data_IF_305679060533
#
_entry.id   IF_305679060533
#
_cell.length_a   1.000
_cell.length_b   1.000
_cell.length_c   1.000
_cell.angle_alpha   90.00
_cell.angle_beta   90.00
_cell.angle_gamma   90.00
#
_symmetry.space_group_name_H-M   'P 1'
#
loop_
_entity.id
_entity.type
_entity.pdbx_description
1 polymer ?
#
# COMPACT_ATOMS: atom_id res chain seq x y z
N UNK A 1 -78.19 -27.13 5.09
CA UNK A 1 -78.36 -27.84 3.72
C UNK A 1 -77.55 -26.81 2.76
N UNK A 2 -76.77 -26.93 2.42
CA UNK A 2 -75.82 -28.18 1.78
C UNK A 2 -74.56 -28.40 2.18
N UNK A 3 -73.90 -29.32 2.67
CA UNK A 3 -72.86 -30.11 2.74
C UNK A 3 -72.05 -30.33 1.54
N UNK A 4 -70.76 -30.76 1.51
CA UNK A 4 -69.60 -31.24 2.10
C UNK A 4 -68.46 -31.01 1.90
N UNK A 5 -67.66 -31.74 3.05
CA UNK A 5 -66.42 -32.39 2.65
C UNK A 5 -65.09 -31.98 1.77
N UNK A 6 -64.31 -32.20 2.72
CA UNK A 6 -62.60 -33.27 2.23
C UNK A 6 -62.20 -31.93 1.62
N UNK A 7 -60.98 -31.66 2.04
CA UNK A 7 -59.36 -31.79 1.77
C UNK A 7 -58.53 -31.49 2.73
N UNK A 8 -57.78 -32.70 3.58
CA UNK A 8 -56.74 -32.28 4.30
C UNK A 8 -55.38 -32.36 3.04
N UNK A 9 -54.37 -31.40 3.31
CA UNK A 9 -53.24 -31.24 2.78
C UNK A 9 -52.16 -31.49 4.20
N UNK A 10 -51.85 -32.25 4.52
CA UNK A 10 -50.31 -32.33 5.17
C UNK A 10 -49.45 -31.53 5.68
N UNK A 11 -49.27 -32.22 6.61
CA UNK A 11 -48.38 -31.98 7.65
C UNK A 11 -46.64 -31.81 6.70
N UNK A 12 -46.33 -30.32 6.62
CA UNK A 12 -45.14 -29.99 6.37
C UNK A 12 -43.73 -30.45 7.30
N UNK A 13 -42.99 -31.55 7.00
CA UNK A 13 -41.98 -31.79 7.23
C UNK A 13 -41.36 -30.95 7.83
N UNK A 14 -40.68 -31.12 9.33
CA UNK A 14 -39.77 -30.52 10.22
C UNK A 14 -38.46 -30.68 9.80
N UNK A 15 -37.85 -29.81 8.40
CA UNK A 15 -36.36 -29.02 8.40
C UNK A 15 -36.23 -27.93 8.64
N UNK A 16 -36.62 -27.36 9.71
CA UNK A 16 -35.84 -26.04 10.15
C UNK A 16 -34.45 -26.74 10.44
N UNK A 17 -33.57 -26.66 9.21
CA UNK A 17 -32.13 -26.36 9.59
C UNK A 17 -31.49 -25.08 10.07
N UNK A 18 -31.38 -25.47 11.40
CA UNK A 18 -30.69 -24.37 12.10
C UNK A 18 -29.20 -24.14 11.74
N UNK A 19 -29.12 -23.06 10.40
CA UNK A 19 -27.68 -22.39 10.09
C UNK A 19 -27.61 -21.98 11.54
N UNK A 20 -26.72 -22.45 12.75
CA UNK A 20 -25.85 -21.99 13.61
C UNK A 20 -24.94 -21.01 13.03
N UNK A 21 -24.83 -20.00 13.51
CA UNK A 21 -24.76 -18.44 13.54
C UNK A 21 -22.98 -18.98 13.36
N UNK A 22 -22.63 -18.49 11.84
CA UNK A 22 -21.09 -19.14 11.84
C UNK A 22 -20.40 -17.87 12.75
N UNK A 23 -19.71 -18.60 13.82
CA UNK A 23 -18.50 -18.64 14.56
C UNK A 23 -18.12 -17.07 14.34
N UNK A 24 -17.97 -15.46 14.64
CA UNK A 24 -17.75 -14.11 14.35
C UNK A 24 -16.49 -14.43 14.09
N UNK A 25 -15.69 -14.45 13.11
CA UNK A 25 -14.43 -14.50 12.95
C UNK A 25 -13.49 -13.64 13.38
N UNK A 26 -12.41 -14.41 14.27
CA UNK A 26 -12.06 -13.52 15.74
C UNK A 26 -10.71 -12.69 14.97
N UNK A 27 -10.87 -11.52 14.89
CA UNK A 27 -10.15 -10.61 14.44
C UNK A 27 -8.73 -10.49 14.73
N UNK A 28 -7.97 -10.61 13.85
CA UNK A 28 -6.51 -10.57 13.51
C UNK A 28 -6.15 -9.20 13.72
N UNK A 29 -4.22 -9.15 14.41
CA UNK A 29 -3.76 -7.97 14.30
C UNK A 29 -3.70 -7.48 13.16
N UNK A 30 -3.33 -7.94 11.83
CA UNK A 30 -3.62 -7.78 10.46
C UNK A 30 -4.93 -6.80 10.13
N UNK A 31 -5.88 -6.90 11.01
CA UNK A 31 -7.27 -6.21 10.91
C UNK A 31 -7.41 -5.15 11.49
N UNK A 32 -6.44 -4.62 12.07
CA UNK A 32 -6.43 -3.28 13.50
C UNK A 32 -5.20 -2.17 12.51
N UNK A 33 -4.54 -3.56 12.18
CA UNK A 33 -3.39 -2.69 10.74
C UNK A 33 -3.89 -1.67 9.83
N UNK A 34 -5.17 -2.37 9.37
CA UNK A 34 -5.48 -2.22 8.18
C UNK A 34 -6.43 -0.84 8.79
N UNK A 35 -7.85 -1.37 9.66
CA UNK A 35 -8.50 -0.08 10.24
C UNK A 35 -7.16 1.25 10.49
N UNK A 36 -6.60 0.55 11.30
CA UNK A 36 -5.33 1.97 11.58
C UNK A 36 -5.53 2.86 10.82
N UNK A 37 -4.32 2.16 9.53
CA UNK A 37 -4.07 2.71 8.19
C UNK A 37 -4.89 3.40 7.75
N UNK A 38 -5.99 2.71 7.65
CA UNK A 38 -7.59 3.51 7.29
C UNK A 38 -8.02 4.96 7.53
N UNK A 39 -7.83 5.13 9.03
CA UNK A 39 -8.53 6.29 9.51
C UNK A 39 -7.04 6.80 9.35
N UNK A 40 -5.83 6.38 9.36
CA UNK A 40 -5.02 7.72 9.37
C UNK A 40 -4.93 8.47 7.88
N UNK A 41 -4.81 7.49 6.93
CA UNK A 41 -4.93 8.07 5.86
C UNK A 41 -6.61 8.58 5.22
N UNK A 42 -7.72 8.72 5.91
CA UNK A 42 -9.27 9.19 5.63
C UNK A 42 -9.05 10.98 7.07
N UNK A 43 -8.38 10.66 8.05
CA UNK A 43 -8.32 11.46 9.24
C UNK A 43 -7.11 11.85 9.11
N UNK A 44 -6.37 12.02 9.97
CA UNK A 44 -4.96 12.10 10.83
C UNK A 44 -4.58 11.06 11.77
N UNK A 45 -2.84 11.02 12.30
CA UNK A 45 -2.65 10.30 13.71
C UNK A 45 -3.33 10.18 14.99
N UNK A 46 -3.87 11.55 15.07
CA UNK A 46 -4.57 11.76 16.07
C UNK A 46 -5.99 11.44 16.62
N UNK A 47 -7.13 10.74 14.91
CA UNK A 47 -7.89 9.76 15.07
C UNK A 47 -7.67 8.42 15.05
N UNK A 48 -6.33 7.99 14.96
CA UNK A 48 -6.02 6.39 15.04
C UNK A 48 -6.02 6.51 17.02
N UNK A 49 -7.76 6.13 17.10
CA UNK A 49 -7.66 5.84 18.57
C UNK A 49 -8.36 4.60 18.67
N UNK A 50 -7.71 3.83 20.15
CA UNK A 50 -8.21 2.23 19.92
C UNK A 50 -9.62 2.40 20.25
N UNK A 51 -10.47 3.06 20.87
CA UNK A 51 -12.24 3.21 20.70
C UNK A 51 -12.62 3.76 19.38
N UNK A 52 -12.39 4.34 18.69
CA UNK A 52 -12.31 4.73 17.31
C UNK A 52 -12.67 3.66 16.30
N UNK A 53 -11.44 2.68 16.30
CA UNK A 53 -11.18 1.29 15.77
C UNK A 53 -11.96 0.22 16.16
N UNK A 54 -12.06 0.09 17.54
CA UNK A 54 -13.03 -0.57 17.80
C UNK A 54 -14.22 -0.54 17.79
N UNK A 55 -15.01 0.57 17.76
CA UNK A 55 -16.00 0.97 17.12
C UNK A 55 -16.52 0.64 15.40
N UNK A 56 -15.14 0.99 14.60
CA UNK A 56 -14.98 1.10 13.21
C UNK A 56 -15.09 -0.69 12.87
N UNK A 57 -14.26 -1.39 13.63
CA UNK A 57 -14.23 -3.32 13.45
C UNK A 57 -15.73 -3.43 14.03
N UNK A 58 -16.21 -3.18 14.84
CA UNK A 58 -17.66 -3.74 15.35
C UNK A 58 -17.02 -4.53 17.03
N UNK A 59 -16.15 -3.99 17.63
CA UNK A 59 -15.77 -4.79 18.56
C UNK A 59 -16.00 -4.46 19.99
N UNK A 60 -15.32 -4.83 20.96
CA UNK A 60 -15.06 -3.89 22.22
C UNK A 60 -13.84 -3.27 22.26
N UNK A 61 -13.53 -2.41 22.80
CA UNK A 61 -12.05 -1.75 23.11
C UNK A 61 -11.41 -2.98 23.72
N UNK A 62 -11.66 -3.86 24.44
CA UNK A 62 -11.40 -5.29 25.38
C UNK A 62 -10.15 -6.23 24.68
N UNK A 63 -11.37 -6.03 23.41
CA UNK A 63 -10.90 -7.15 22.06
C UNK A 63 -9.41 -6.03 21.69
N UNK A 64 -9.12 -5.50 21.82
CA UNK A 64 -7.70 -4.59 21.20
C UNK A 64 -6.70 -5.22 22.26
N UNK A 65 -6.74 -5.12 23.58
CA UNK A 65 -5.45 -5.52 23.90
C UNK A 65 -5.37 -7.03 23.98
N UNK A 66 -5.99 -7.89 24.05
CA UNK A 66 -5.65 -9.17 23.01
C UNK A 66 -4.32 -9.32 22.04
N UNK A 67 -4.09 -7.87 21.46
CA UNK A 67 -3.56 -7.99 20.07
C UNK A 67 -2.58 -7.21 20.10
N UNK A 68 -2.60 -5.90 20.32
CA UNK A 68 -1.42 -4.76 21.00
C UNK A 68 -1.57 -4.50 22.37
N UNK A 69 -0.24 -4.01 22.86
CA UNK A 69 -0.43 -3.78 24.37
C UNK A 69 -1.13 -2.19 24.62
N UNK A 70 -0.71 -1.56 24.01
CA UNK A 70 -0.95 0.00 23.85
C UNK A 70 -1.33 0.49 22.55
N UNK A 71 -1.67 1.64 22.27
CA UNK A 71 -1.41 2.44 20.59
C UNK A 71 -0.26 2.31 19.98
N UNK A 72 0.85 2.84 20.62
CA UNK A 72 2.48 2.84 20.26
C UNK A 72 2.84 1.60 19.49
N UNK A 73 2.38 0.51 20.22
CA UNK A 73 2.16 -0.74 20.09
C UNK A 73 1.88 -1.61 18.55
N UNK A 74 0.56 -0.87 18.45
CA UNK A 74 -0.14 -0.73 17.27
C UNK A 74 0.33 0.01 15.86
N UNK A 75 0.67 1.37 16.52
CA UNK A 75 1.25 2.28 15.87
C UNK A 75 2.41 1.83 14.58
N UNK A 76 3.79 1.43 15.80
CA UNK A 76 5.21 0.27 15.36
C UNK A 76 4.61 -0.52 14.30
N UNK A 77 3.49 -1.29 14.12
CA UNK A 77 2.85 -2.36 13.63
C UNK A 77 2.71 -1.72 12.24
N UNK A 78 2.19 -0.76 12.09
CA UNK A 78 1.59 0.37 11.19
C UNK A 78 2.28 0.71 10.16
N UNK A 79 3.83 1.11 11.17
CA UNK A 79 4.96 1.23 10.09
C UNK A 79 5.60 0.21 9.37
N UNK A 80 5.73 -0.62 10.70
CA UNK A 80 6.56 -1.71 9.97
C UNK A 80 5.58 -2.73 9.04
N UNK A 81 4.64 -2.92 8.77
CA UNK A 81 3.74 -3.25 7.42
C UNK A 81 3.47 -2.00 6.43
N UNK A 82 3.72 -1.02 6.54
CA UNK A 82 4.13 -0.41 5.39
C UNK A 82 5.61 -0.26 4.66
N UNK A 83 6.28 -0.29 5.40
CA UNK A 83 7.91 -0.27 5.33
C UNK A 83 8.33 -1.53 4.37
N UNK A 84 7.55 -2.54 4.99
CA UNK A 84 7.40 -4.25 4.42
C UNK A 84 6.46 -4.30 3.05
N UNK A 85 5.95 -3.39 2.80
CA UNK A 85 4.76 -3.21 1.53
C UNK A 85 5.79 -2.44 0.65
N UNK A 86 6.48 -1.79 0.90
CA UNK A 86 6.58 -0.61 0.20
C UNK A 86 8.56 -0.85 -0.31
N UNK A 87 8.90 -2.24 0.11
CA UNK A 87 10.41 -3.47 -0.77
C UNK A 87 9.68 -3.46 -1.86
N UNK A 88 10.12 -2.35 -2.75
CA UNK A 88 9.27 -2.70 -4.70
C UNK A 88 10.59 -3.68 -5.12
N UNK A 89 11.46 -4.19 -4.45
CA UNK A 89 12.45 -5.40 -5.56
C UNK A 89 12.40 -6.00 -5.74
N UNK A 90 12.11 -7.27 -5.08
CA UNK A 90 11.73 -8.52 -5.12
C UNK A 90 10.66 -8.97 -6.27
N UNK A 91 9.91 -8.12 -6.26
CA UNK A 91 8.77 -8.02 -7.19
C UNK A 91 9.18 -7.87 -8.70
N UNK A 92 9.64 -6.84 -8.91
CA UNK A 92 9.47 -5.98 -9.73
C UNK A 92 10.89 -6.57 -10.81
N UNK A 93 11.90 -7.57 -10.19
CA UNK A 93 13.03 -8.24 -9.97
C UNK A 93 12.69 -9.70 -11.14
N UNK A 94 12.14 -9.89 -11.09
CA UNK A 94 11.00 -11.51 -11.04
C UNK A 94 10.32 -10.86 -12.26
N UNK A 95 10.05 -9.91 -12.58
CA UNK A 95 9.13 -9.51 -13.97
C UNK A 95 9.77 -9.09 -15.21
N UNK A 96 11.36 -8.47 -15.12
CA UNK A 96 11.95 -7.99 -16.00
C UNK A 96 13.20 -8.41 -16.52
N UNK A 97 13.94 -8.44 -17.46
CA UNK A 97 14.56 -9.24 -18.62
C UNK A 97 16.01 -8.28 -18.75
N UNK A 98 15.55 -7.38 -18.37
CA UNK A 98 17.01 -6.21 -18.76
C UNK A 98 16.73 -4.88 -17.25
N UNK A 99 18.35 -5.12 -16.87
CA UNK A 99 18.18 -3.85 -15.92
C UNK A 99 17.10 -2.57 -16.73
N UNK A 100 17.50 -2.08 -17.73
CA UNK A 100 17.01 -0.92 -18.04
C UNK A 100 15.25 -0.99 -18.23
N UNK A 101 14.81 -2.13 -18.52
CA UNK A 101 13.33 -2.52 -18.41
C UNK A 101 13.17 -2.19 -16.97
N UNK A 102 13.39 -2.74 -15.76
CA UNK A 102 13.13 -2.03 -14.17
C UNK A 102 12.94 -0.54 -14.56
N UNK A 103 14.17 0.16 -14.74
CA UNK A 103 13.45 1.66 -15.23
C UNK A 103 12.62 2.34 -15.57
N UNK A 104 11.91 1.65 -16.62
CA UNK A 104 10.45 2.13 -17.18
C UNK A 104 9.30 1.71 -16.39
N UNK A 105 9.70 0.29 -15.54
CA UNK A 105 8.39 -0.23 -14.51
C UNK A 105 8.72 0.71 -13.24
N UNK A 106 10.03 1.37 -13.02
CA UNK A 106 9.96 1.97 -11.71
C UNK A 106 8.85 3.23 -11.84
N UNK A 107 9.73 3.86 -13.05
CA UNK A 107 8.89 4.67 -13.76
C UNK A 107 7.37 4.83 -14.11
N UNK A 108 7.00 3.57 -14.37
CA UNK A 108 4.97 3.49 -14.25
C UNK A 108 4.68 3.27 -12.89
N UNK A 109 5.34 2.99 -11.87
CA UNK A 109 4.72 2.41 -10.70
C UNK A 109 3.17 3.57 -10.79
N UNK A 110 3.76 5.08 -10.21
CA UNK A 110 2.23 5.92 -9.78
C UNK A 110 1.10 5.42 -11.05
N UNK A 111 1.32 5.43 -11.95
CA UNK A 111 0.16 5.09 -12.70
C UNK A 111 -0.73 3.79 -12.55
N UNK A 112 0.00 2.77 -11.71
CA UNK A 112 -0.70 1.42 -11.45
C UNK A 112 -2.08 1.40 -10.91
N UNK A 113 -3.12 2.35 -11.43
CA UNK A 113 -4.25 2.66 -11.06
C UNK A 113 -4.80 2.46 -9.61
N UNK A 114 -5.69 1.91 -8.89
CA UNK A 114 -6.42 2.41 -7.44
C UNK A 114 -5.12 1.83 -6.35
N UNK A 115 -5.04 0.75 -6.97
CA UNK A 115 -3.49 0.34 -6.01
C UNK A 115 -2.47 1.01 -5.82
N UNK A 116 -1.94 1.86 -6.63
CA UNK A 116 -0.94 3.10 -6.42
C UNK A 116 -1.33 4.21 -5.72
N UNK A 117 -2.69 4.25 -6.37
CA UNK A 117 -3.42 5.42 -5.64
C UNK A 117 -3.19 5.68 -3.90
N UNK A 118 -3.69 4.20 -3.61
CA UNK A 118 -3.91 3.97 -2.16
C UNK A 118 -2.68 3.96 -1.78
N UNK A 119 -1.67 3.25 -1.97
CA UNK A 119 -0.14 3.25 -1.44
C UNK A 119 0.23 4.51 -1.52
N UNK A 120 0.32 5.58 -2.72
CA UNK A 120 0.47 7.14 -2.57
C UNK A 120 -0.21 7.58 -1.43
N UNK A 121 -1.52 7.16 -1.16
CA UNK A 121 -2.15 8.42 -0.14
C UNK A 121 -1.48 7.78 1.68
N UNK A 122 -1.06 6.46 1.75
CA UNK A 122 -0.51 5.82 2.67
C UNK A 122 0.27 6.82 2.90
N UNK A 123 1.68 6.72 2.11
CA UNK A 123 3.06 7.31 2.24
C UNK A 123 2.44 8.59 2.80
N UNK A 124 1.93 9.58 2.32
CA UNK A 124 1.63 10.30 2.60
C UNK A 124 1.61 11.25 4.35
N UNK A 125 0.40 10.21 4.54
CA UNK A 125 -0.47 10.11 5.74
C UNK A 125 0.81 9.84 6.27
N UNK A 126 1.84 8.92 6.15
CA UNK A 126 2.62 8.71 7.15
C UNK A 126 4.20 9.69 7.31
N UNK A 127 4.27 10.06 6.20
CA UNK A 127 4.67 11.55 6.06
C UNK A 127 4.34 12.74 6.67
N UNK A 128 2.94 12.91 6.67
CA UNK A 128 2.49 13.83 7.53
C UNK A 128 2.52 13.88 9.35
N UNK A 129 2.12 13.08 9.32
CA UNK A 129 2.95 12.08 11.25
C UNK A 129 3.79 12.35 11.39
N UNK A 130 5.07 12.23 10.50
CA UNK A 130 6.37 12.09 10.65
C UNK A 130 6.84 13.82 11.27
N UNK A 131 6.00 14.59 10.60
CA UNK A 131 6.59 16.51 10.81
C UNK A 131 6.53 16.02 12.51
N UNK A 132 5.55 15.59 13.24
CA UNK A 132 5.83 15.89 14.61
C UNK A 132 6.13 14.22 15.34
N UNK A 133 6.50 13.36 14.79
CA UNK A 133 6.57 12.28 15.84
C UNK A 133 7.97 11.53 15.39
N UNK A 134 8.69 11.20 16.00
CA UNK A 134 10.57 10.66 15.58
C UNK A 134 9.87 9.45 15.59
N UNK A 135 9.35 8.45 15.91
CA UNK A 135 9.24 7.08 15.63
C UNK A 135 8.91 7.03 14.28
N UNK A 136 7.85 8.27 13.79
CA UNK A 136 7.19 7.79 12.23
C UNK A 136 8.42 8.36 11.46
N UNK A 137 9.16 9.38 11.73
CA UNK A 137 10.13 10.05 11.15
C UNK A 137 11.44 9.37 10.69
N UNK A 138 11.77 8.54 11.68
CA UNK A 138 12.59 7.31 11.71
C UNK A 138 12.38 6.19 10.56
N UNK A 139 11.21 6.07 10.54
CA UNK A 139 10.34 5.31 9.51
C UNK A 139 10.61 5.47 8.30
N UNK A 140 10.17 6.71 8.00
CA UNK A 140 10.55 7.31 6.67
C UNK A 140 11.67 7.42 6.61
N UNK A 141 13.01 7.90 7.25
CA UNK A 141 14.26 8.12 6.51
C UNK A 141 14.59 6.94 6.37
N UNK A 142 14.46 5.65 7.12
CA UNK A 142 14.96 4.33 6.84
C UNK A 142 14.06 3.83 4.96
N UNK A 143 12.80 4.24 5.05
CA UNK A 143 12.04 3.72 4.02
C UNK A 143 13.15 4.67 2.62
N UNK A 144 13.14 5.70 2.83
CA UNK A 144 14.20 6.64 2.09
C UNK A 144 15.26 6.35 1.66
N UNK A 145 16.01 5.96 2.67
CA UNK A 145 17.76 5.30 2.10
C UNK A 145 17.44 3.93 1.70
N UNK A 146 16.44 3.15 2.22
CA UNK A 146 16.17 1.68 1.54
C UNK A 146 15.96 2.04 -0.35
N UNK A 147 14.93 2.74 -0.42
CA UNK A 147 14.58 2.99 -1.63
C UNK A 147 15.60 3.30 -2.96
N UNK A 148 16.23 4.46 -2.04
CA UNK A 148 17.62 5.10 -3.04
C UNK A 148 18.44 4.72 -3.17
N UNK A 149 18.55 3.44 -1.92
CA UNK A 149 20.04 2.55 -1.98
C UNK A 149 19.68 1.71 -3.11
N UNK A 150 18.38 1.04 -3.16
CA UNK A 150 18.19 -0.07 -4.61
C UNK A 150 18.13 0.82 -5.52
N UNK A 151 17.83 1.71 -5.93
CA UNK A 151 17.79 2.70 -7.21
C UNK A 151 19.20 2.85 -7.83
N UNK A 152 19.91 3.04 -6.36
CA UNK A 152 21.56 3.34 -6.76
C UNK A 152 22.18 2.18 -7.33
N UNK A 153 21.72 0.89 -6.69
CA UNK A 153 22.33 -0.40 -7.02
C UNK A 153 22.04 -0.70 -8.75
N UNK A 154 20.61 -0.28 -8.95
CA UNK A 154 20.27 -0.47 -10.43
C UNK A 154 20.94 0.59 -11.44
N UNK A 155 21.37 1.71 -11.51
CA UNK A 155 21.56 2.70 -12.41
C UNK A 155 22.90 2.28 -11.95
N UNK A 156 23.79 1.78 -11.20
CA UNK A 156 25.45 0.97 -11.09
C UNK A 156 25.45 0.02 -12.10
N UNK A 157 24.26 -1.42 -12.08
CA UNK A 157 24.13 -2.43 -12.78
C UNK A 157 24.00 -2.40 -14.14
N UNK A 158 23.32 -0.83 -14.57
CA UNK A 158 23.20 0.00 -16.30
C UNK A 158 24.75 0.46 -16.27
N UNK A 159 25.52 0.16 -15.59
CA UNK A 159 26.78 0.61 -15.95
C UNK A 159 27.13 2.35 -15.87
N UNK A 160 26.39 3.02 -15.24
CA UNK A 160 26.85 4.27 -14.86
C UNK A 160 27.55 4.19 -13.17
N UNK A 161 28.58 5.09 -13.22
CA UNK A 161 28.98 5.65 -12.03
C UNK A 161 28.67 5.95 -10.78
N UNK A 162 29.16 5.89 -9.66
CA UNK A 162 28.02 5.51 -8.53
C UNK A 162 28.05 7.09 -8.08
N UNK A 163 28.39 8.19 -8.77
CA UNK A 163 27.71 9.36 -8.13
C UNK A 163 27.02 10.11 -8.88
N UNK A 164 26.97 9.89 -10.56
CA UNK A 164 26.00 9.69 -11.33
C UNK A 164 24.69 8.75 -10.96
N UNK A 165 24.57 7.54 -11.24
CA UNK A 165 23.88 6.39 -10.26
C UNK A 165 23.12 7.38 -8.98
N UNK A 166 23.54 7.87 -7.69
CA UNK A 166 23.07 8.43 -6.55
C UNK A 166 21.97 9.85 -6.96
N UNK A 167 22.52 10.49 -8.27
CA UNK A 167 21.83 11.46 -8.81
C UNK A 167 20.54 11.34 -9.47
N UNK A 168 20.78 9.95 -10.51
CA UNK A 168 19.57 9.37 -11.28
C UNK A 168 18.34 8.54 -10.31
N UNK A 169 19.50 8.17 -9.07
CA UNK A 169 18.19 7.69 -7.95
C UNK A 169 17.36 8.80 -7.37
N UNK A 170 17.93 9.78 -7.10
CA UNK A 170 16.89 10.85 -6.51
C UNK A 170 16.22 11.12 -7.35
N UNK A 171 16.26 11.04 -9.03
CA UNK A 171 15.83 11.55 -9.79
C UNK A 171 14.59 11.04 -10.01
N UNK A 172 14.53 9.98 -10.05
CA UNK A 172 13.56 8.49 -10.42
C UNK A 172 12.99 8.38 -9.34
N UNK A 173 13.48 8.70 -8.30
CA UNK A 173 12.66 8.91 -6.36
C UNK A 173 11.59 10.29 -6.31
N UNK A 174 12.17 11.30 -6.70
CA UNK A 174 11.42 12.40 -6.25
C UNK A 174 10.37 12.75 -7.41
N UNK A 175 10.61 12.05 -8.78
CA UNK A 175 9.55 11.80 -9.81
C UNK A 175 8.45 10.60 -9.57
N UNK A 176 8.80 9.74 -8.92
CA UNK A 176 7.85 8.99 -8.26
C UNK A 176 7.11 9.59 -7.55
N UNK A 177 7.42 10.57 -6.19
CA UNK A 177 6.72 11.37 -5.34
C UNK A 177 5.78 12.58 -5.67
N UNK A 178 6.25 13.16 -6.85
CA UNK A 178 5.89 14.02 -7.55
C UNK A 178 4.65 13.40 -8.46
N UNK A 179 4.96 12.41 -8.98
CA UNK A 179 3.76 11.69 -9.96
C UNK A 179 2.66 11.57 -8.90
N UNK A 180 2.70 11.07 -7.53
CA UNK A 180 2.31 10.09 -6.58
C UNK A 180 1.33 11.87 -6.53
N UNK A 181 1.85 12.18 -5.55
CA UNK A 181 1.28 13.67 -4.88
C UNK A 181 0.25 14.81 -5.85
N UNK A 182 1.13 15.09 -7.05
CA UNK A 182 0.57 15.82 -8.25
C UNK A 182 -0.73 15.34 -9.26
N UNK A 183 -1.14 13.94 -8.69
CA UNK A 183 -2.23 13.09 -9.60
C UNK A 183 -2.58 13.50 -10.67
N UNK A 184 -3.34 14.63 -10.05
CA UNK A 184 -4.79 15.50 -10.91
C UNK A 184 -3.84 16.58 -11.77
N UNK A 185 -2.52 16.66 -11.90
CA UNK A 185 -1.76 17.63 -13.21
C UNK A 185 -1.58 17.27 -14.38
N UNK A 186 -2.37 17.47 -15.17
CA UNK A 186 -1.96 17.23 -17.14
C UNK A 186 -2.53 16.04 -17.10
N UNK A 187 -3.44 15.99 -18.56
CA UNK A 187 -3.67 14.62 -19.08
C UNK A 187 -3.04 13.61 -19.36
N UNK A 188 -3.39 12.56 -19.65
CA UNK A 188 -2.74 11.58 -19.60
C UNK A 188 -2.17 11.57 -21.10
N UNK A 189 -1.92 12.26 -22.24
CA UNK A 189 -0.92 12.25 -23.10
C UNK A 189 0.63 13.42 -22.09
N UNK A 190 0.39 14.32 -21.07
CA UNK A 190 1.18 15.15 -20.62
C UNK A 190 1.59 14.41 -19.68
N UNK A 191 1.11 13.29 -19.40
CA UNK A 191 1.47 12.01 -18.26
C UNK A 191 2.88 11.21 -19.03
N UNK A 192 2.19 10.83 -20.01
CA UNK A 192 2.81 9.91 -20.83
C UNK A 192 4.17 10.59 -21.59
N UNK A 193 3.91 11.84 -21.83
CA UNK A 193 5.19 12.66 -22.32
C UNK A 193 6.22 13.39 -21.15
N UNK A 194 6.21 13.35 -19.91
CA UNK A 194 6.46 13.64 -19.03
C UNK A 194 7.32 12.13 -18.68
N UNK A 195 6.46 10.86 -18.38
CA UNK A 195 7.42 9.93 -18.20
C UNK A 195 8.34 9.45 -19.32
N UNK A 196 8.22 9.36 -20.53
CA UNK A 196 9.20 9.26 -21.50
C UNK A 196 10.76 10.32 -21.61
N UNK A 197 10.23 11.53 -21.29
CA UNK A 197 11.07 12.71 -21.15
C UNK A 197 11.95 11.90 -19.69
N UNK A 198 11.54 11.54 -18.64
CA UNK A 198 11.79 11.18 -17.63
C UNK A 198 12.66 10.11 -17.80
N UNK A 199 12.33 8.79 -18.00
CA UNK A 199 13.19 7.95 -19.07
C UNK A 199 14.49 8.32 -19.93
N UNK A 200 14.09 9.08 -20.89
CA UNK A 200 15.23 8.92 -22.02
C UNK A 200 16.31 9.94 -20.90
N UNK A 201 15.78 10.92 -20.03
CA UNK A 201 16.87 11.77 -18.85
C UNK A 201 17.70 10.86 -18.25
N UNK A 202 17.13 9.98 -17.50
CA UNK A 202 17.22 8.38 -16.52
C UNK A 202 18.54 7.83 -17.53
N UNK A 203 18.24 7.46 -18.43
CA UNK A 203 19.00 6.81 -19.20
C UNK A 203 19.99 7.39 -20.27
N UNK A 204 20.12 8.63 -20.45
CA UNK A 204 20.89 9.07 -21.43
C UNK A 204 22.02 9.07 -21.44
N UNK A 205 22.95 8.31 -22.45
CA UNK A 205 24.45 8.19 -22.14
C UNK A 205 24.75 6.55 -21.16
N UNK A 206 23.44 6.26 -20.62
CA UNK A 206 23.95 4.35 -20.47
C UNK A 206 24.61 4.37 -21.63
N UNK A 207 25.55 3.13 -20.93
CA UNK A 207 26.90 2.67 -21.82
C UNK A 207 25.92 1.34 -22.61
N UNK A 208 26.21 1.10 -24.12
CA UNK A 208 25.58 0.52 -24.98
C UNK A 208 26.14 -1.40 -24.12
N UNK A 209 25.06 -1.41 -23.59
CA UNK A 209 25.73 -2.86 -22.91
C UNK A 209 25.07 -3.37 -24.33
N UNK A 210 26.18 -4.02 -24.81
CA UNK A 210 26.52 -4.93 -25.92
C UNK A 210 25.37 -6.10 -25.64
N UNK A 211 24.75 -6.97 -25.95
CA UNK A 211 24.03 -8.18 -25.92
C UNK A 211 25.49 -8.78 -25.76
N UNK A 212 25.19 -9.93 -24.47
CA UNK A 212 26.00 -10.65 -24.48
C UNK A 212 24.96 -11.72 -24.57
#
# INVERSE_FOLDING_TARGET
MPSPLIDDPGTPPADAATTAPTARAQLTPDDWIRAATGVLVTKSIDAVRVDVLAKELGVTRGSFYWHFKNRDDLLRQVLQDWNERTRIGPKLERQNVSVQGLVRDLLALPFRGRSARRTAMIEFAIRAWARRDPMAQEAVDAVDEHRIGYYVQHFQAIGFARKDAKTRAFMLYAYQLAEALLWNQGSKPDKDARRRFFEDTLLAGAPDVARE
#
